data_IF_979406191419
#
_entry.id   IF_979406191419
#
_cell.length_a   1.000
_cell.length_b   1.000
_cell.length_c   1.000
_cell.angle_alpha   90.00
_cell.angle_beta   90.00
_cell.angle_gamma   90.00
#
_symmetry.space_group_name_H-M   'P 1'
#
loop_
_entity.id
_entity.type
_entity.pdbx_description
1 polymer ?
#
# COMPACT_ATOMS: atom_id res chain seq x y z
N UNK A 1 2.24 -0.05 -9.46
CA UNK A 1 1.19 -0.95 -9.38
C UNK A 1 1.65 -2.35 -9.38
N UNK A 2 1.64 -2.87 -8.65
CA UNK A 2 1.80 -4.74 -8.20
C UNK A 2 0.59 -5.14 -9.32
N UNK A 3 0.89 -5.84 -10.31
CA UNK A 3 -0.54 -6.36 -10.72
C UNK A 3 -0.63 -7.17 -9.57
N UNK A 4 -2.06 -7.43 -9.36
CA UNK A 4 -2.60 -7.99 -8.11
C UNK A 4 -2.52 -9.45 -8.55
N UNK A 5 -1.55 -10.19 -8.35
CA UNK A 5 -1.44 -11.78 -8.71
C UNK A 5 -3.11 -12.18 -8.68
N UNK A 6 -3.78 -12.51 -9.66
CA UNK A 6 -4.89 -12.94 -9.59
C UNK A 6 -4.48 -14.36 -9.30
N UNK A 7 -5.11 -15.39 -8.00
CA UNK A 7 -5.22 -16.41 -7.33
C UNK A 7 -5.14 -17.47 -8.66
N UNK A 8 -4.79 -18.69 -8.84
CA UNK A 8 -4.69 -19.75 -9.63
C UNK A 8 -6.15 -20.04 -10.15
N UNK A 9 -7.10 -20.06 -9.11
CA UNK A 9 -8.23 -20.52 -9.27
C UNK A 9 -9.47 -19.42 -9.75
N UNK A 10 -8.89 -18.10 -9.63
CA UNK A 10 -9.58 -16.78 -10.37
C UNK A 10 -9.03 -16.71 -11.52
N UNK A 11 -8.11 -17.19 -12.46
CA UNK A 11 -7.91 -17.25 -13.62
C UNK A 11 -8.82 -17.92 -14.76
N UNK A 12 -9.35 -16.99 -15.89
CA UNK A 12 -10.28 -17.54 -16.91
C UNK A 12 -9.20 -18.14 -17.60
N UNK A 13 -10.60 -19.25 -18.40
CA UNK A 13 -9.84 -20.03 -19.07
C UNK A 13 -8.78 -21.36 -18.75
N UNK A 14 -8.79 -21.73 -17.30
CA UNK A 14 -8.42 -22.74 -17.04
C UNK A 14 -9.27 -24.04 -16.98
N UNK A 15 -9.14 -25.02 -17.29
CA UNK A 15 -9.47 -26.93 -17.03
C UNK A 15 -9.01 -26.99 -16.02
N UNK A 16 -9.80 -26.66 -15.12
CA UNK A 16 -9.70 -27.48 -13.38
C UNK A 16 -10.29 -28.43 -13.41
N UNK A 17 -9.35 -29.69 -12.69
CA UNK A 17 -9.60 -30.77 -12.31
C UNK A 17 -11.58 -30.85 -11.57
N UNK A 18 -12.29 -31.74 -11.41
CA UNK A 18 -12.99 -32.29 -10.42
C UNK A 18 -12.65 -31.78 -9.06
N UNK A 19 -11.32 -32.16 -8.61
CA UNK A 19 -10.87 -32.10 -7.65
C UNK A 19 -10.37 -30.25 -7.03
N UNK A 20 -9.67 -29.96 -7.87
CA UNK A 20 -9.79 -28.21 -7.65
C UNK A 20 -10.71 -27.61 -8.01
N UNK A 21 -11.97 -28.08 -8.89
CA UNK A 21 -13.38 -27.06 -8.71
C UNK A 21 -13.87 -27.53 -7.28
N UNK A 22 -13.98 -28.34 -6.80
CA UNK A 22 -14.57 -28.88 -5.73
C UNK A 22 -13.48 -27.78 -4.26
N UNK A 23 -12.57 -27.92 -4.42
CA UNK A 23 -11.55 -26.89 -3.44
C UNK A 23 -12.31 -25.95 -3.75
N UNK A 24 -12.10 -24.58 -4.74
CA UNK A 24 -12.64 -23.79 -5.45
C UNK A 24 -13.95 -23.44 -4.62
N UNK A 25 -14.90 -24.18 -4.87
CA UNK A 25 -16.11 -23.98 -4.51
C UNK A 25 -16.35 -24.35 -2.85
N UNK A 26 -15.84 -24.94 -2.41
CA UNK A 26 -16.16 -25.73 -1.02
C UNK A 26 -14.96 -25.43 0.35
N UNK A 27 -13.73 -25.59 -0.06
CA UNK A 27 -13.04 -25.32 0.88
C UNK A 27 -12.18 -23.56 0.45
N UNK A 28 -12.38 -22.59 -0.23
CA UNK A 28 -12.05 -21.31 -0.41
C UNK A 28 -12.71 -20.58 0.32
N UNK A 29 -13.94 -20.56 -0.17
CA UNK A 29 -14.91 -19.67 0.63
C UNK A 29 -14.80 -19.29 2.34
N UNK A 30 -14.88 -20.75 2.76
CA UNK A 30 -14.64 -21.14 4.01
C UNK A 30 -13.57 -20.66 4.33
N UNK A 31 -12.40 -21.44 3.85
CA UNK A 31 -10.79 -20.29 4.32
C UNK A 31 -10.48 -18.80 4.00
N UNK A 32 -11.32 -17.96 3.08
CA UNK A 32 -11.32 -16.93 3.03
C UNK A 32 -12.06 -16.10 3.95
N UNK A 33 -13.01 -16.84 4.19
CA UNK A 33 -14.57 -16.09 5.77
C UNK A 33 -13.46 -15.96 7.00
N UNK A 34 -13.01 -17.45 7.26
CA UNK A 34 -12.45 -17.61 8.85
C UNK A 34 -11.32 -17.42 8.94
N UNK A 35 -10.19 -17.71 8.03
CA UNK A 35 -8.64 -17.67 8.04
C UNK A 35 -8.26 -16.44 7.57
N UNK A 36 -8.32 -15.83 5.84
CA UNK A 36 -7.55 -15.05 5.40
C UNK A 36 -8.39 -13.29 5.76
N UNK A 37 -9.75 -13.33 6.19
CA UNK A 37 -10.53 -12.19 6.11
C UNK A 37 -9.80 -11.89 7.30
N UNK A 38 -10.49 -12.47 8.61
CA UNK A 38 -9.43 -12.00 9.82
C UNK A 38 -7.79 -12.17 10.02
N UNK A 39 -6.91 -12.68 8.98
CA UNK A 39 -5.85 -12.02 9.73
C UNK A 39 -5.28 -11.02 8.20
N UNK A 40 -6.31 -10.47 7.30
CA UNK A 40 -5.97 -9.59 6.56
C UNK A 40 -6.45 -7.98 7.11
N UNK A 41 -7.22 -8.71 8.15
CA UNK A 41 -8.28 -7.42 8.74
C UNK A 41 -7.12 -7.14 10.09
N UNK A 42 -6.43 -7.92 10.61
CA UNK A 42 -5.51 -8.13 11.74
C UNK A 42 -4.29 -7.51 10.91
N UNK A 43 -3.82 -7.86 10.36
CA UNK A 43 -2.65 -7.12 9.29
C UNK A 43 -2.84 -5.51 9.29
N UNK A 44 -3.76 -5.63 8.53
CA UNK A 44 -4.32 -4.10 7.97
C UNK A 44 -4.48 -2.95 9.52
N UNK A 45 -5.04 -3.17 10.17
CA UNK A 45 -5.14 -2.73 11.68
C UNK A 45 -3.35 -2.49 11.86
N UNK A 46 -2.64 -3.32 12.25
CA UNK A 46 -1.55 -3.35 12.73
C UNK A 46 -0.41 -2.34 11.90
N UNK A 47 -0.88 -2.66 10.25
CA UNK A 47 -0.13 -1.74 9.61
C UNK A 47 -0.46 0.09 9.76
N UNK A 48 -1.66 0.31 10.11
CA UNK A 48 -2.76 1.83 10.38
C UNK A 48 -2.47 2.07 12.03
N UNK A 49 -2.07 0.88 12.83
CA UNK A 49 -1.24 1.43 13.96
C UNK A 49 -0.32 1.64 14.31
N UNK A 50 0.68 0.88 13.67
CA UNK A 50 2.13 1.63 13.30
C UNK A 50 2.53 2.66 12.52
N UNK A 51 2.03 3.02 11.57
CA UNK A 51 1.76 4.22 11.01
C UNK A 51 1.40 5.72 11.79
N UNK A 52 0.59 5.30 13.02
CA UNK A 52 -0.08 6.61 13.63
C UNK A 52 1.13 6.59 14.74
N UNK A 53 1.77 5.31 15.12
CA UNK A 53 2.48 5.57 15.98
C UNK A 53 3.90 6.57 15.51
N UNK A 54 4.36 6.15 14.19
CA UNK A 54 5.17 7.30 14.22
C UNK A 54 4.81 8.16 13.22
N UNK A 55 3.53 8.68 13.03
CA UNK A 55 3.01 10.23 12.39
C UNK A 55 3.26 10.07 11.23
N UNK A 56 3.26 8.61 10.32
CA UNK A 56 3.54 8.24 8.80
C UNK A 56 2.20 8.61 8.07
N UNK A 57 2.49 8.89 6.79
CA UNK A 57 0.98 8.43 5.83
C UNK A 57 1.71 6.92 5.46
N UNK A 58 0.60 5.94 4.96
CA UNK A 58 0.82 4.94 4.16
C UNK A 58 1.40 4.88 2.51
N UNK A 59 1.45 5.70 2.35
CA UNK A 59 2.03 6.78 0.74
C UNK A 59 3.54 7.01 1.59
N UNK A 60 3.79 7.43 2.37
CA UNK A 60 5.04 7.88 2.69
C UNK A 60 6.07 6.36 2.62
N UNK A 61 5.83 5.35 2.91
CA UNK A 61 6.30 4.03 2.65
C UNK A 61 6.62 3.36 1.54
N UNK A 62 6.39 4.49 0.28
CA UNK A 62 6.72 3.70 -0.84
C UNK A 62 7.93 3.55 -1.65
N UNK A 63 8.37 2.07 -2.00
CA UNK A 63 10.14 2.48 -2.30
C UNK A 63 10.38 3.71 -2.85
N UNK A 64 10.90 4.50 -2.86
CA UNK A 64 11.13 5.86 -3.52
C UNK A 64 12.45 5.53 -5.27
N UNK A 65 12.94 4.13 -4.87
CA UNK A 65 13.88 3.29 -5.78
C UNK A 65 13.21 2.70 -7.00
N UNK A 66 11.72 2.88 -7.01
CA UNK A 66 11.46 2.75 -8.10
C UNK A 66 10.62 4.16 -8.78
N UNK A 67 11.56 3.68 -10.19
CA UNK A 67 10.82 4.86 -11.03
C UNK A 67 10.17 5.82 -11.30
N UNK A 68 8.77 5.28 -11.71
CA UNK A 68 7.42 5.97 -11.00
C UNK A 68 6.87 6.60 -9.94
N UNK A 69 7.59 5.92 -8.58
CA UNK A 69 7.30 6.43 -7.69
C UNK A 69 8.05 7.88 -7.63
N UNK A 70 9.64 7.75 -7.93
CA UNK A 70 10.70 8.49 -7.68
C UNK A 70 10.04 9.96 -8.60
N UNK A 71 9.38 9.37 -9.55
CA UNK A 71 8.80 10.95 -10.67
C UNK A 71 7.65 11.37 -9.88
N UNK A 72 6.83 10.09 -9.75
CA UNK A 72 5.35 10.91 -8.79
C UNK A 72 5.58 11.85 -7.36
N UNK A 73 6.86 11.56 -6.63
CA UNK A 73 7.66 12.23 -5.68
C UNK A 73 7.98 13.62 -6.26
N UNK A 74 8.54 13.70 -7.63
CA UNK A 74 8.89 14.96 -8.02
C UNK A 74 8.14 15.79 -8.34
N UNK A 75 6.71 15.06 -8.69
CA UNK A 75 6.04 15.71 -9.32
C UNK A 75 5.13 16.74 -7.81
N UNK A 76 5.33 16.17 -6.89
CA UNK A 76 4.26 16.45 -6.03
C UNK A 76 4.13 18.44 -6.21
N UNK A 77 3.57 19.08 -5.57
CA UNK A 77 3.26 20.22 -4.85
C UNK A 77 4.13 20.16 -3.89
N UNK A 78 4.58 21.54 -3.76
CA UNK A 78 5.93 21.94 -2.52
C UNK A 78 5.28 21.89 -1.44
N UNK A 79 4.40 21.95 -1.12
CA UNK A 79 3.33 22.00 0.11
C UNK A 79 3.39 20.14 0.45
N UNK A 80 2.95 19.43 -0.40
CA UNK A 80 2.81 18.13 0.02
C UNK A 80 4.45 17.40 0.37
N UNK A 81 4.92 17.75 -0.31
CA UNK A 81 6.70 17.44 -0.69
C UNK A 81 7.41 17.96 0.86
N UNK A 82 7.10 19.01 1.12
CA UNK A 82 7.60 19.09 2.60
C UNK A 82 6.92 18.71 3.27
N UNK A 83 5.68 18.34 3.68
CA UNK A 83 5.15 17.93 4.43
C UNK A 83 5.53 16.32 4.62
N UNK A 84 5.79 16.05 3.35
CA UNK A 84 6.78 14.16 3.33
C UNK A 84 7.14 14.26 3.87
N UNK A 85 8.34 15.25 3.67
CA UNK A 85 9.67 15.27 4.05
C UNK A 85 9.48 15.23 5.74
N UNK A 86 9.02 16.56 6.00
CA UNK A 86 9.10 16.33 7.44
C UNK A 86 8.20 15.31 8.21
N UNK A 87 7.19 14.52 7.65
CA UNK A 87 7.08 13.23 8.41
C UNK A 87 8.03 12.37 8.61
N UNK A 88 8.73 11.92 6.95
CA UNK A 88 9.46 11.05 7.23
C UNK A 88 10.95 11.06 8.11
N UNK A 89 11.64 12.54 8.33
CA UNK A 89 12.25 12.90 9.20
C UNK A 89 11.83 12.56 10.64
N UNK A 90 11.19 13.29 10.85
CA UNK A 90 10.09 13.27 12.66
C UNK A 90 9.79 11.41 12.61
N UNK A 91 9.39 10.58 11.80
CA UNK A 91 9.68 9.19 11.94
C UNK A 91 10.84 8.42 12.02
N UNK A 92 11.76 9.05 11.47
CA UNK A 92 13.10 8.55 11.63
C UNK A 92 14.13 8.79 12.87
N UNK A 93 13.91 10.15 13.58
CA UNK A 93 13.77 10.67 14.82
C UNK A 93 13.55 9.87 16.02
N UNK A 94 12.00 9.79 15.74
CA UNK A 94 11.52 8.97 16.70
C UNK A 94 12.10 7.29 17.06
N UNK A 95 12.01 6.60 15.60
CA UNK A 95 12.44 5.17 15.54
C UNK A 95 13.64 5.35 16.25
N UNK A 96 15.13 6.37 16.15
CA UNK A 96 16.08 6.51 16.63
C UNK A 96 16.25 6.81 18.09
N UNK A 97 14.93 7.90 18.96
CA UNK A 97 15.07 7.45 19.89
C UNK A 97 14.68 6.57 20.64
N UNK A 98 13.41 5.41 20.23
CA UNK A 98 13.10 4.46 20.61
C UNK A 98 11.17 5.43 21.27
N UNK A 99 10.64 6.13 20.70
CA UNK A 99 9.66 7.37 21.21
C UNK A 99 8.31 7.13 19.83
N UNK A 100 7.01 7.35 20.31
CA UNK A 100 6.46 7.49 19.65
C UNK A 100 5.38 8.48 19.82
N UNK A 101 4.77 8.77 18.87
CA UNK A 101 3.76 10.09 18.71
C UNK A 101 2.58 9.86 20.32
N UNK A 102 2.20 11.21 20.66
CA UNK A 102 1.14 11.09 21.65
C UNK A 102 -0.30 10.94 21.12
N UNK A 103 -0.96 10.20 21.75
CA UNK A 103 -1.94 9.48 21.69
C UNK A 103 -2.86 10.32 21.07
N UNK A 104 -2.76 11.85 21.39
CA UNK A 104 -3.40 12.72 20.94
C UNK A 104 -3.11 13.08 19.51
N UNK A 105 -1.90 12.71 19.43
CA UNK A 105 -1.62 12.98 18.23
C UNK A 105 -1.83 12.20 16.75
N UNK A 106 -2.06 10.85 17.28
CA UNK A 106 -2.48 9.57 16.75
C UNK A 106 -3.51 9.75 16.12
N UNK A 107 -4.99 10.29 15.91
CA UNK A 107 -6.02 10.92 15.64
C UNK A 107 -6.00 11.44 14.59
N UNK A 108 -5.48 10.63 13.66
CA UNK A 108 -5.89 10.51 11.79
C UNK A 108 -6.08 9.52 11.11
N UNK A 109 -6.05 9.47 9.91
CA UNK A 109 -5.99 8.60 8.39
C UNK A 109 -5.24 8.53 8.07
N UNK A 110 -4.44 7.27 8.36
CA UNK A 110 -2.64 7.44 7.40
C UNK A 110 -3.30 6.64 6.26
N UNK A 111 -4.06 6.43 5.33
CA UNK A 111 -4.81 5.80 4.51
C UNK A 111 -4.98 6.45 3.47
N UNK A 112 -5.47 7.59 3.30
CA UNK A 112 -5.58 8.87 2.69
C UNK A 112 -4.50 8.87 1.18
N UNK A 113 -4.50 8.49 0.39
CA UNK A 113 -3.90 8.44 -0.92
C UNK A 113 -3.19 9.91 -1.90
N UNK A 114 -2.33 10.45 -0.83
CA UNK A 114 -2.46 11.49 -1.45
C UNK A 114 -1.49 11.59 -2.64
N UNK A 115 -0.57 10.59 -3.35
CA UNK A 115 0.01 10.46 -4.08
C UNK A 115 -0.48 9.60 -5.02
N UNK A 116 -1.24 8.98 -5.33
CA UNK A 116 -2.10 8.37 -5.85
C UNK A 116 -2.54 8.86 -7.42
N UNK A 117 -2.74 10.33 -7.49
CA UNK A 117 -3.04 11.08 -8.85
C UNK A 117 -1.25 10.98 -9.42
N UNK A 118 -0.77 11.60 -8.67
CA UNK A 118 0.76 11.42 -9.07
C UNK A 118 1.41 10.86 -9.89
N UNK A 119 1.11 9.22 -8.83
CA UNK A 119 1.66 8.10 -9.55
C UNK A 119 0.61 7.55 -11.03
N UNK A 120 -0.41 7.97 -11.20
CA UNK A 120 -0.96 8.11 -12.37
C UNK A 120 -0.73 8.90 -13.64
N UNK A 121 0.11 9.98 -12.75
CA UNK A 121 0.35 10.82 -14.16
C UNK A 121 2.30 10.62 -14.23
N UNK A 122 2.55 9.80 -13.37
CA UNK A 122 4.07 9.90 -13.89
C UNK A 122 4.09 8.54 -14.57
N UNK A 123 3.01 7.64 -14.64
CA UNK A 123 2.82 6.16 -15.49
C UNK A 123 2.71 6.69 -16.60
N UNK A 124 1.76 7.62 -16.83
CA UNK A 124 1.35 8.36 -18.03
C UNK A 124 2.53 8.73 -19.18
N UNK A 125 3.25 9.41 -18.14
CA UNK A 125 4.64 10.55 -18.71
C UNK A 125 5.66 9.05 -19.21
N UNK A 126 5.63 8.30 -18.42
CA UNK A 126 6.57 7.54 -18.86
C UNK A 126 5.98 6.35 -19.99
N UNK A 127 4.81 6.49 -20.03
CA UNK A 127 4.52 5.50 -21.37
C UNK A 127 4.81 6.39 -22.76
N UNK A 128 4.51 7.70 -22.66
CA UNK A 128 4.51 8.84 -23.80
C UNK A 128 6.36 8.79 -24.08
N UNK A 129 6.91 8.80 -23.11
CA UNK A 129 8.16 8.24 -23.10
C UNK A 129 8.86 7.32 -24.20
N UNK A 130 8.22 6.01 -23.70
CA UNK A 130 8.31 4.85 -24.44
C UNK A 130 7.81 4.92 -25.84
N UNK A 131 6.48 5.48 -25.59
CA UNK A 131 6.13 5.81 -27.65
C UNK A 131 7.22 6.79 -28.27
N UNK A 132 7.88 7.32 -28.02
CA UNK A 132 8.84 7.91 -28.74
C UNK A 132 10.08 7.61 -29.48
#
# INVERSE_FOLDING_TARGET
AQRAVVPWYQQEGQQLSLFEQWVKDSVYPVWFKFVKGPYERYQYEHVVADLRAYGMMFDDAHNVNEPVVERAVELLPHDLAVGRYRRLMRAFEMNTKKTHLPIEEQNYDPMVPYLAPFIEEAKFQMQEEQEL
#
